data_IF_090795036504
#
_entry.id   IF_090795036504
#
_cell.length_a   1.000
_cell.length_b   1.000
_cell.length_c   1.000
_cell.angle_alpha   90.00
_cell.angle_beta   90.00
_cell.angle_gamma   90.00
#
_symmetry.space_group_name_H-M   'P 1'
#
loop_
_entity.id
_entity.type
_entity.pdbx_description
1 polymer ?
#
# COMPACT_ATOMS: atom_id res chain seq x y z
N UNK A 1 -8.78 32.45 -73.38
CA UNK A 1 -9.94 32.08 -73.05
C UNK A 1 -10.21 31.13 -71.79
N UNK A 2 -10.50 31.82 -70.86
CA UNK A 2 -10.52 31.85 -69.22
C UNK A 2 -11.87 31.89 -68.77
N UNK A 3 -12.17 31.16 -68.48
CA UNK A 3 -13.27 30.89 -67.21
C UNK A 3 -13.98 29.24 -66.82
N UNK A 4 -14.23 29.48 -65.89
CA UNK A 4 -15.43 27.94 -65.34
C UNK A 4 -14.75 26.55 -65.29
N UNK A 5 -14.08 26.74 -63.88
CA UNK A 5 -14.24 25.30 -62.97
C UNK A 5 -13.28 26.09 -61.23
N UNK A 6 -14.57 26.69 -60.59
CA UNK A 6 -14.66 26.86 -59.16
C UNK A 6 -16.09 26.49 -59.11
N UNK A 7 -16.53 24.75 -58.52
CA UNK A 7 -17.30 24.72 -57.92
C UNK A 7 -17.61 23.70 -57.05
N UNK A 8 -17.42 23.38 -55.82
CA UNK A 8 -17.97 21.80 -55.34
C UNK A 8 -16.64 20.99 -54.89
N UNK A 9 -16.10 21.54 -53.76
CA UNK A 9 -15.63 20.67 -52.77
C UNK A 9 -15.52 20.85 -51.43
N UNK A 10 -16.68 21.19 -50.98
CA UNK A 10 -17.42 21.76 -49.54
C UNK A 10 -18.05 20.96 -48.96
N UNK A 11 -18.16 19.53 -48.49
CA UNK A 11 -19.28 18.55 -48.12
C UNK A 11 -18.65 16.74 -47.55
N UNK A 12 -18.04 16.78 -46.31
CA UNK A 12 -18.16 15.73 -45.57
C UNK A 12 -16.36 15.51 -44.65
N UNK A 13 -16.44 15.76 -44.37
CA UNK A 13 -15.40 15.54 -42.78
C UNK A 13 -15.64 16.26 -41.69
N UNK A 14 -16.74 15.78 -41.25
CA UNK A 14 -17.10 15.97 -39.36
C UNK A 14 -17.02 14.63 -39.25
N UNK A 15 -15.64 13.94 -39.47
CA UNK A 15 -15.15 12.43 -37.98
C UNK A 15 -15.19 13.28 -36.39
N UNK A 16 -16.16 12.31 -36.11
CA UNK A 16 -15.75 12.28 -34.49
C UNK A 16 -14.59 12.45 -34.00
N UNK A 17 -14.47 13.96 -33.60
CA UNK A 17 -12.78 13.69 -32.72
C UNK A 17 -13.51 13.36 -30.96
N UNK A 18 -13.41 12.18 -31.03
CA UNK A 18 -13.74 11.62 -29.30
C UNK A 18 -12.51 12.08 -28.80
N UNK A 19 -12.71 12.34 -28.08
CA UNK A 19 -11.50 12.56 -26.83
C UNK A 19 -10.67 11.18 -26.73
N UNK A 20 -9.58 11.21 -27.37
CA UNK A 20 -8.54 10.17 -26.98
C UNK A 20 -8.18 10.45 -25.12
N UNK A 21 -8.63 9.72 -24.56
CA UNK A 21 -8.13 9.66 -23.34
C UNK A 21 -6.93 9.10 -23.24
N UNK A 22 -5.94 9.94 -23.71
CA UNK A 22 -4.46 9.50 -23.78
C UNK A 22 -4.61 8.55 -22.00
N UNK A 23 -4.52 7.44 -22.27
CA UNK A 23 -4.00 6.45 -21.05
C UNK A 23 -2.67 6.76 -20.79
N UNK A 24 -2.17 7.77 -19.98
CA UNK A 24 -0.98 8.11 -19.56
C UNK A 24 -0.86 6.52 -18.52
N UNK A 25 -0.31 5.61 -19.40
CA UNK A 25 0.73 4.39 -18.51
C UNK A 25 0.59 4.88 -17.28
N UNK A 26 0.61 5.02 -15.88
CA UNK A 26 1.17 5.10 -14.86
C UNK A 26 2.45 4.60 -14.64
N UNK A 27 3.22 4.44 -14.41
CA UNK A 27 4.78 4.30 -14.53
C UNK A 27 4.84 3.29 -12.95
N UNK A 28 5.07 2.24 -13.23
CA UNK A 28 5.27 1.03 -11.94
C UNK A 28 6.56 2.12 -11.32
N UNK A 29 6.53 2.56 -9.70
CA UNK A 29 7.74 2.95 -9.03
C UNK A 29 8.67 1.82 -8.33
N UNK A 30 8.27 0.66 -8.70
CA UNK A 30 8.57 -0.31 -8.07
C UNK A 30 8.08 -2.00 -8.82
N UNK A 31 9.02 -2.53 -9.33
CA UNK A 31 8.73 -3.94 -9.99
C UNK A 31 10.19 -4.58 -9.39
N UNK A 32 9.01 -5.81 -8.76
CA UNK A 32 9.68 -7.30 -8.21
C UNK A 32 9.23 -8.34 -9.43
N UNK A 33 10.49 -9.05 -10.04
CA UNK A 33 10.12 -9.85 -10.91
C UNK A 33 10.92 -10.95 -10.87
N UNK A 34 10.33 -11.78 -10.97
CA UNK A 34 11.10 -13.27 -10.26
C UNK A 34 11.67 -13.07 -9.34
N UNK A 35 11.84 -13.06 -8.09
CA UNK A 35 12.49 -13.04 -6.73
C UNK A 35 12.27 -14.15 -5.79
N UNK A 36 13.20 -14.50 -5.90
CA UNK A 36 13.84 -16.25 -5.00
C UNK A 36 14.73 -15.58 -3.74
N UNK A 37 14.48 -16.33 -2.59
CA UNK A 37 15.87 -16.46 -2.00
C UNK A 37 15.85 -17.21 -1.04
N UNK A 38 17.07 -18.07 -1.05
CA UNK A 38 17.39 -19.36 -0.19
C UNK A 38 18.31 -18.96 0.77
N UNK A 39 17.97 -19.34 2.01
CA UNK A 39 19.25 -18.78 3.00
C UNK A 39 20.00 -20.42 3.51
N UNK A 40 21.01 -19.78 2.67
CA UNK A 40 22.21 -21.57 3.12
C UNK A 40 23.50 -21.11 2.99
N UNK A 41 24.32 -22.31 2.96
CA UNK A 41 25.75 -22.26 2.85
C UNK A 41 26.18 -21.87 0.99
N UNK A 42 25.06 -22.41 -0.13
CA UNK A 42 25.09 -22.48 -1.12
C UNK A 42 24.14 -22.29 -2.19
N UNK A 43 22.95 -21.54 -1.80
CA UNK A 43 21.81 -20.99 -2.17
C UNK A 43 21.36 -21.09 -3.44
N UNK A 44 22.50 -21.05 -4.71
CA UNK A 44 22.40 -21.05 -5.66
C UNK A 44 22.38 -22.78 -6.05
N UNK A 45 23.03 -23.39 -5.47
CA UNK A 45 23.15 -24.68 -5.97
C UNK A 45 21.26 -25.44 -5.40
N UNK A 46 20.66 -24.72 -5.02
CA UNK A 46 19.07 -25.48 -4.31
C UNK A 46 18.50 -24.85 -5.31
N UNK A 47 18.15 -23.98 -6.32
CA UNK A 47 17.68 -23.17 -6.97
C UNK A 47 16.91 -24.10 -7.81
N UNK A 48 17.57 -24.82 -8.74
CA UNK A 48 16.55 -25.38 -9.67
C UNK A 48 15.72 -26.40 -9.28
N UNK A 49 16.08 -27.14 -7.91
CA UNK A 49 14.95 -27.91 -7.11
C UNK A 49 13.48 -27.00 -6.96
N UNK A 50 14.32 -25.09 -6.14
CA UNK A 50 12.66 -24.76 -5.69
C UNK A 50 11.92 -24.52 -7.14
N UNK A 51 12.81 -24.19 -8.60
CA UNK A 51 12.28 -24.17 -9.60
C UNK A 51 11.21 -25.27 -10.17
N UNK A 52 11.85 -26.23 -9.68
CA UNK A 52 11.10 -27.44 -9.94
C UNK A 52 10.00 -27.50 -9.45
N UNK A 53 9.80 -26.79 -8.43
CA UNK A 53 8.01 -26.74 -7.40
C UNK A 53 8.16 -27.86 -6.17
N UNK A 54 9.66 -28.29 -5.32
CA UNK A 54 9.95 -28.92 -4.30
C UNK A 54 9.35 -27.40 -2.91
N UNK A 55 8.49 -28.22 -1.88
CA UNK A 55 8.39 -27.63 -0.98
C UNK A 55 9.45 -26.68 -0.23
N UNK A 56 8.92 -25.55 0.47
CA UNK A 56 10.15 -25.35 1.74
C UNK A 56 10.29 -26.81 2.73
N UNK A 57 9.60 -27.67 3.10
CA UNK A 57 10.14 -28.04 3.78
C UNK A 57 10.82 -29.62 3.48
N UNK A 58 10.15 -29.67 1.79
CA UNK A 58 11.48 -30.77 1.61
C UNK A 58 12.95 -30.11 0.74
N UNK A 59 12.75 -29.01 0.83
CA UNK A 59 14.05 -28.13 0.68
C UNK A 59 15.04 -28.05 1.64
N UNK A 60 14.37 -27.73 2.99
CA UNK A 60 15.03 -28.27 4.30
C UNK A 60 15.30 -29.47 4.29
N UNK A 61 14.54 -30.57 4.05
CA UNK A 61 15.10 -31.78 4.46
C UNK A 61 16.20 -32.38 4.18
N UNK A 62 16.08 -32.23 2.34
CA UNK A 62 17.07 -32.44 1.82
C UNK A 62 18.29 -31.94 1.77
N UNK A 63 18.34 -30.68 1.67
CA UNK A 63 19.56 -29.46 1.76
C UNK A 63 20.13 -28.53 2.43
N UNK A 64 18.89 -29.27 4.04
CA UNK A 64 19.53 -28.08 5.00
C UNK A 64 19.40 -26.57 4.53
N UNK A 65 18.48 -26.32 3.51
CA UNK A 65 18.28 -24.62 3.23
C UNK A 65 17.06 -24.29 3.65
N UNK A 66 16.87 -23.38 3.63
CA UNK A 66 15.54 -22.63 4.05
C UNK A 66 14.88 -21.44 2.97
N UNK A 67 13.77 -21.61 2.28
CA UNK A 67 13.13 -21.04 0.63
C UNK A 67 12.75 -19.71 1.58
N UNK A 68 13.12 -18.44 1.72
CA UNK A 68 12.37 -17.15 2.52
C UNK A 68 11.45 -16.69 1.07
N UNK A 69 11.58 -16.93 0.16
CA UNK A 69 10.99 -16.21 -1.09
C UNK A 69 10.96 -17.01 -2.60
N UNK A 70 9.78 -17.41 -3.17
CA UNK A 70 9.81 -18.30 -4.31
C UNK A 70 8.74 -17.72 -5.32
N UNK A 71 9.38 -16.96 -6.08
CA UNK A 71 8.77 -16.86 -7.17
C UNK A 71 7.93 -15.43 -7.51
N UNK A 72 8.56 -14.60 -6.35
CA UNK A 72 7.55 -13.29 -5.94
C UNK A 72 7.80 -12.73 -7.10
N UNK A 73 6.58 -12.10 -7.83
CA UNK A 73 6.67 -11.00 -8.80
C UNK A 73 5.21 -9.87 -8.14
N UNK A 74 5.71 -8.40 -8.08
CA UNK A 74 4.86 -7.55 -7.30
C UNK A 74 4.93 -6.29 -8.36
N UNK A 75 3.93 -5.43 -8.93
CA UNK A 75 4.62 -4.05 -9.58
C UNK A 75 3.49 -3.35 -8.27
N UNK A 76 4.42 -2.20 -8.23
CA UNK A 76 3.63 -0.98 -6.95
C UNK A 76 3.99 -0.07 -7.71
N UNK A 77 2.57 1.09 -8.06
CA UNK A 77 2.42 2.42 -8.61
C UNK A 77 2.97 3.70 -8.04
N UNK A 78 3.13 4.69 -8.74
CA UNK A 78 2.94 5.59 -7.88
C UNK A 78 2.97 6.20 -6.80
N UNK A 79 2.79 6.51 -5.65
CA UNK A 79 1.36 6.83 -4.98
C UNK A 79 1.25 6.26 -4.11
N UNK A 80 1.10 5.26 -4.40
CA UNK A 80 0.41 4.17 -4.04
C UNK A 80 0.92 3.54 -2.81
N UNK A 81 0.03 2.64 -1.63
CA UNK A 81 0.38 2.49 -0.66
C UNK A 81 -0.08 0.87 -0.32
N UNK A 82 1.27 0.02 -0.63
CA UNK A 82 0.77 -1.10 -1.20
C UNK A 82 1.23 -2.32 -0.13
N UNK A 83 0.27 -2.79 0.30
CA UNK A 83 0.33 -3.97 1.70
C UNK A 83 0.63 -5.12 1.45
N UNK A 84 1.79 -5.67 2.52
CA UNK A 84 1.87 -6.76 2.04
C UNK A 84 1.92 -7.97 3.46
N UNK A 85 1.14 -8.52 3.30
CA UNK A 85 0.65 -9.26 4.45
C UNK A 85 0.32 -10.75 4.62
N UNK A 86 0.78 -11.78 5.48
CA UNK A 86 0.53 -12.71 6.27
C UNK A 86 1.24 -13.31 7.05
N UNK A 87 1.22 -14.72 7.38
CA UNK A 87 1.36 -15.05 8.97
C UNK A 87 3.13 -15.23 9.02
N UNK A 88 3.51 -15.11 10.21
CA UNK A 88 4.74 -15.12 10.50
C UNK A 88 5.62 -16.00 9.82
N UNK A 89 7.07 -15.84 9.13
CA UNK A 89 7.48 -16.28 8.64
C UNK A 89 6.76 -16.75 6.79
N UNK A 90 6.20 -16.00 6.55
CA UNK A 90 5.75 -15.55 5.17
C UNK A 90 6.39 -15.38 4.16
N UNK A 91 7.85 -14.64 4.33
CA UNK A 91 8.60 -14.04 3.93
C UNK A 91 8.55 -12.61 3.50
N UNK A 92 7.58 -12.03 4.50
CA UNK A 92 7.60 -10.21 4.38
C UNK A 92 8.84 -9.70 4.95
N UNK A 93 8.99 -9.60 6.20
CA UNK A 93 10.30 -9.05 6.25
C UNK A 93 11.22 -9.65 5.42
N UNK A 94 11.31 -10.54 4.44
CA UNK A 94 12.66 -10.79 3.99
C UNK A 94 12.33 -10.02 2.36
N UNK A 95 11.06 -9.92 1.80
CA UNK A 95 10.81 -9.18 0.45
C UNK A 95 11.30 -7.40 0.72
N UNK A 96 10.92 -7.01 2.09
CA UNK A 96 10.76 -5.37 2.08
C UNK A 96 12.32 -5.47 2.12
N UNK A 97 13.27 -6.01 2.74
CA UNK A 97 14.30 -6.30 2.95
C UNK A 97 15.56 -6.19 1.73
N UNK A 98 15.07 -6.61 0.40
CA UNK A 98 15.75 -6.77 -0.82
C UNK A 98 14.97 -5.41 -1.59
N UNK A 99 13.90 -4.44 -0.91
CA UNK A 99 13.82 -3.25 -1.76
C UNK A 99 14.97 -2.23 -1.57
N UNK A 100 15.52 -2.35 -0.49
CA UNK A 100 16.94 -1.64 -0.01
C UNK A 100 18.07 -2.22 -0.26
N UNK A 101 17.65 -3.24 -0.79
CA UNK A 101 18.62 -4.38 -0.68
C UNK A 101 20.05 -4.52 0.01
N UNK A 102 19.39 -4.60 1.85
CA UNK A 102 19.88 -4.81 2.74
C UNK A 102 20.03 -6.54 2.68
N UNK A 103 19.52 -6.76 1.93
CA UNK A 103 19.71 -9.16 1.58
C UNK A 103 19.76 -8.84 -0.06
N UNK A 104 20.67 -9.75 -0.44
CA UNK A 104 20.73 -9.39 -2.02
C UNK A 104 19.53 -10.97 -2.28
N UNK A 105 18.83 -10.87 -3.27
CA UNK A 105 18.11 -12.06 -3.89
C UNK A 105 18.84 -13.37 -4.14
N UNK A 106 18.55 -14.60 -4.29
CA UNK A 106 19.24 -15.69 -4.83
C UNK A 106 19.12 -16.02 -6.31
N UNK A 107 17.86 -15.26 -7.15
CA UNK A 107 17.53 -14.85 -8.29
C UNK A 107 16.47 -13.91 -8.15
N UNK A 108 16.71 -13.15 -9.61
CA UNK A 108 15.39 -12.09 -10.21
C UNK A 108 16.00 -10.96 -9.91
N UNK A 109 14.90 -9.77 -10.07
CA UNK A 109 15.53 -8.51 -10.40
C UNK A 109 14.64 -7.44 -9.97
N UNK A 110 14.84 -6.17 -9.25
CA UNK A 110 14.05 -5.71 -8.56
C UNK A 110 15.06 -3.98 -9.25
N UNK A 111 13.63 -3.37 -9.53
CA UNK A 111 13.18 -2.00 -10.44
C UNK A 111 13.06 -1.41 -9.68
N UNK A 112 13.69 -0.63 -9.45
CA UNK A 112 12.65 1.21 -8.86
C UNK A 112 13.18 1.74 -9.87
N UNK A 113 11.98 2.92 -9.86
CA UNK A 113 11.72 3.76 -11.47
C UNK A 113 12.88 2.98 -12.71
N UNK A 114 12.41 1.95 -13.00
CA UNK A 114 13.36 1.57 -14.15
C UNK A 114 14.90 1.02 -13.63
N UNK A 115 15.45 1.39 -12.47
CA UNK A 115 16.52 0.73 -12.40
C UNK A 115 17.00 -0.15 -11.76
N UNK A 116 17.82 -1.19 -12.14
CA UNK A 116 17.45 -2.07 -11.48
C UNK A 116 18.74 -2.49 -10.25
N UNK A 117 18.04 -2.59 -8.82
CA UNK A 117 19.18 -2.03 -7.65
C UNK A 117 20.12 -2.70 -7.19
N UNK A 118 19.93 -4.35 -8.19
CA UNK A 118 20.94 -5.35 -7.68
C UNK A 118 22.24 -5.22 -8.87
N UNK A 119 22.01 -4.23 -9.80
CA UNK A 119 23.13 -3.60 -10.50
C UNK A 119 24.38 -2.84 -9.88
N UNK A 120 23.83 -2.09 -9.16
CA UNK A 120 24.35 -1.18 -8.57
C UNK A 120 25.88 -1.36 -7.27
N UNK A 121 26.97 -0.49 -7.58
CA UNK A 121 27.89 -0.42 -7.26
C UNK A 121 27.76 -0.24 -5.73
N UNK A 122 28.83 -0.22 -4.80
CA UNK A 122 28.53 0.13 -3.10
C UNK A 122 28.38 1.46 -3.26
N UNK A 123 28.98 2.87 -3.39
CA UNK A 123 28.76 3.79 -3.76
C UNK A 123 27.51 4.02 -4.18
N UNK A 124 27.36 3.92 -5.26
CA UNK A 124 25.62 3.88 -6.23
C UNK A 124 24.26 3.59 -4.89
N UNK A 125 24.21 2.43 -4.26
CA UNK A 125 23.76 1.65 -3.32
C UNK A 125 23.43 2.56 -1.89
N UNK A 126 24.97 3.19 -1.88
CA UNK A 126 24.42 3.71 -0.54
C UNK A 126 24.23 5.66 -0.80
N UNK A 127 24.16 5.90 -2.25
CA UNK A 127 23.41 7.21 -2.61
C UNK A 127 22.16 6.98 -2.56
N UNK A 128 21.52 5.67 -3.99
CA UNK A 128 20.23 5.05 -3.42
C UNK A 128 19.72 4.96 -2.32
N UNK A 129 19.97 4.44 -1.23
CA UNK A 129 19.68 4.74 0.15
C UNK A 129 19.24 6.06 0.57
N UNK A 130 19.86 6.77 0.82
CA UNK A 130 19.92 8.06 1.10
C UNK A 130 18.98 8.97 0.35
N UNK A 131 18.63 8.71 -1.30
CA UNK A 131 18.23 9.93 -1.48
C UNK A 131 16.56 9.29 -2.18
N UNK A 132 16.72 7.60 -2.14
CA UNK A 132 15.25 7.16 -2.69
C UNK A 132 14.43 6.96 -1.79
N UNK A 133 14.59 6.14 -0.31
CA UNK A 133 13.95 5.52 0.26
C UNK A 133 14.34 5.74 1.65
N UNK A 134 13.49 5.95 2.38
CA UNK A 134 12.90 5.86 3.85
C UNK A 134 12.65 4.22 4.74
N UNK A 135 13.38 4.16 6.15
CA UNK A 135 12.86 2.75 6.20
C UNK A 135 12.29 3.05 7.59
N UNK A 136 10.79 2.67 8.34
CA UNK A 136 10.56 2.54 9.54
C UNK A 136 10.56 0.92 10.13
N UNK A 137 11.49 0.89 10.98
CA UNK A 137 11.92 -0.72 11.76
C UNK A 137 10.58 -1.09 12.52
N UNK A 138 10.59 -2.21 12.50
CA UNK A 138 9.49 -3.20 13.75
C UNK A 138 9.62 -2.25 15.52
N UNK A 139 11.35 -2.26 15.24
CA UNK A 139 11.76 -2.55 16.73
C UNK A 139 12.18 -0.79 16.98
N UNK A 140 11.56 -0.17 16.39
CA UNK A 140 12.02 2.05 16.41
C UNK A 140 13.20 1.90 15.72
N UNK A 141 14.40 1.13 15.59
CA UNK A 141 15.37 1.50 15.42
C UNK A 141 16.60 2.48 15.74
N UNK A 142 16.04 3.22 16.61
CA UNK A 142 16.68 4.54 17.41
C UNK A 142 18.13 4.34 17.98
N UNK A 143 18.92 5.31 17.49
CA UNK A 143 19.65 5.53 18.16
C UNK A 143 20.05 5.90 19.81
N UNK A 144 20.19 5.21 20.48
CA UNK A 144 19.78 5.14 21.96
C UNK A 144 20.67 6.34 22.68
N UNK A 145 21.66 6.74 21.78
CA UNK A 145 22.94 8.27 22.52
C UNK A 145 22.32 9.04 21.82
N UNK A 146 21.20 9.50 21.20
CA UNK A 146 20.64 10.48 20.04
C UNK A 146 19.66 10.80 20.85
N UNK A 147 19.50 12.33 20.83
CA UNK A 147 18.15 12.50 21.29
C UNK A 147 17.18 13.03 19.92
N UNK A 148 15.92 13.01 20.22
CA UNK A 148 14.75 12.80 19.73
C UNK A 148 15.38 13.33 18.08
N UNK A 149 15.66 14.70 18.44
CA UNK A 149 15.62 16.20 17.06
C UNK A 149 17.32 15.59 16.50
N UNK A 150 18.19 14.45 17.05
CA UNK A 150 19.23 13.79 16.64
C UNK A 150 19.10 12.77 15.78
N UNK A 151 18.14 11.78 16.02
CA UNK A 151 17.63 10.46 15.41
C UNK A 151 16.86 10.93 14.54
N UNK A 152 16.09 11.98 14.63
CA UNK A 152 15.13 12.83 13.30
C UNK A 152 15.88 12.94 12.60
N UNK A 153 17.25 14.13 12.83
CA UNK A 153 17.68 14.71 11.88
C UNK A 153 18.99 13.47 10.99
N UNK A 154 18.84 12.28 11.20
CA UNK A 154 19.90 11.56 11.19
C UNK A 154 20.30 11.62 9.54
N UNK A 155 18.64 10.84 9.34
CA UNK A 155 19.24 10.57 7.52
C UNK A 155 19.63 11.93 6.61
N UNK A 156 19.04 13.09 7.47
CA UNK A 156 19.47 14.54 6.85
C UNK A 156 20.94 14.46 6.66
N UNK A 157 21.61 14.19 7.72
CA UNK A 157 23.22 14.37 8.38
C UNK A 157 24.00 13.40 6.92
N UNK A 158 23.02 12.09 6.67
CA UNK A 158 23.94 11.17 5.78
C UNK A 158 23.69 11.91 4.33
N UNK A 159 22.61 12.85 4.22
CA UNK A 159 22.67 13.59 3.17
C UNK A 159 23.41 14.73 3.13
N UNK A 160 24.27 14.83 3.69
CA UNK A 160 24.73 15.96 3.57
C UNK A 160 24.66 17.37 3.95
N UNK A 161 23.05 17.52 4.72
CA UNK A 161 23.48 18.92 4.93
C UNK A 161 23.43 19.49 6.12
N UNK A 162 23.36 20.99 5.91
CA UNK A 162 24.37 21.67 7.67
C UNK A 162 23.41 21.31 8.27
N UNK A 163 23.51 22.02 9.82
CA UNK A 163 23.45 21.46 11.21
C UNK A 163 22.13 22.26 11.20
N UNK A 164 21.86 23.28 10.65
CA UNK A 164 20.62 24.18 11.05
C UNK A 164 19.47 23.81 9.77
N UNK A 165 19.73 23.34 8.88
CA UNK A 165 18.94 22.63 8.00
C UNK A 165 18.51 21.48 8.30
N UNK A 166 19.14 20.67 9.30
CA UNK A 166 18.90 18.97 9.81
C UNK A 166 18.08 19.72 11.23
N UNK A 167 18.28 20.58 12.03
CA UNK A 167 17.66 20.85 13.05
C UNK A 167 16.39 21.40 12.69
N UNK A 168 16.42 22.37 11.38
CA UNK A 168 14.89 23.09 10.92
C UNK A 168 13.79 22.00 10.53
N UNK A 169 14.38 21.32 9.55
CA UNK A 169 13.27 20.11 9.08
C UNK A 169 13.53 18.85 10.12
N UNK A 170 13.97 18.49 11.61
CA UNK A 170 13.79 17.97 12.29
C UNK A 170 12.61 18.56 12.91
N UNK A 171 12.75 19.36 13.40
CA UNK A 171 11.61 19.73 14.21
C UNK A 171 10.29 20.02 13.18
N UNK A 172 10.13 20.26 12.49
CA UNK A 172 8.84 20.58 11.32
C UNK A 172 8.56 19.42 11.62
N UNK A 173 8.93 18.12 11.11
CA UNK A 173 8.87 16.54 11.56
C UNK A 173 8.04 16.26 12.63
N UNK A 174 9.06 16.74 13.68
CA UNK A 174 8.60 15.89 15.47
C UNK A 174 7.01 16.94 15.31
N UNK A 175 6.95 18.55 15.09
CA UNK A 175 5.74 19.10 15.34
C UNK A 175 4.61 17.73 14.39
N UNK A 176 4.94 17.65 12.95
CA UNK A 176 3.95 16.80 12.44
C UNK A 176 3.69 15.53 13.05
N UNK A 177 4.16 14.88 13.98
CA UNK A 177 3.75 13.71 14.06
C UNK A 177 3.36 14.14 15.87
N UNK A 178 3.03 15.42 16.28
CA UNK A 178 2.92 15.85 17.70
C UNK A 178 3.62 15.28 18.78
N UNK A 179 4.95 15.31 18.59
CA UNK A 179 6.28 15.09 19.97
C UNK A 179 6.98 16.43 20.00
N UNK A 180 6.34 18.04 19.89
CA UNK A 180 6.75 19.30 20.25
C UNK A 180 7.08 19.23 22.09
N UNK A 181 8.11 19.34 22.39
CA UNK A 181 8.25 19.35 23.74
C UNK A 181 9.29 18.29 23.74
N UNK A 182 9.39 16.77 23.27
CA UNK A 182 10.61 16.40 23.39
C UNK A 182 11.78 16.24 22.65
N UNK A 183 12.19 17.03 22.43
CA UNK A 183 13.18 17.32 21.13
C UNK A 183 14.43 16.63 21.86
N UNK A 184 14.85 17.21 22.93
CA UNK A 184 16.46 16.84 23.70
C UNK A 184 15.93 15.63 24.43
N UNK A 185 14.43 14.77 24.16
CA UNK A 185 14.76 13.87 25.04
C UNK A 185 15.21 12.45 24.34
N UNK A 186 16.20 11.84 25.34
CA UNK A 186 16.34 10.25 24.47
C UNK A 186 15.90 9.37 24.31
N UNK A 187 15.68 8.10 23.71
CA UNK A 187 15.21 7.08 23.31
C UNK A 187 13.82 6.12 24.48
N UNK A 188 15.26 6.30 25.62
CA UNK A 188 15.00 5.18 27.06
C UNK A 188 13.68 6.31 27.97
N UNK A 189 13.45 7.51 27.78
CA UNK A 189 12.72 8.27 28.19
C UNK A 189 11.29 8.54 27.84
N UNK A 190 10.93 7.44 26.24
CA UNK A 190 9.25 7.93 25.66
C UNK A 190 9.00 6.63 25.88
N UNK A 191 7.44 7.10 25.75
CA UNK A 191 7.19 5.50 25.41
C UNK A 191 7.25 4.92 24.44
N UNK A 192 6.92 3.92 23.73
CA UNK A 192 6.67 2.82 22.79
C UNK A 192 6.18 3.60 21.36
N UNK A 193 4.40 4.34 21.41
CA UNK A 193 4.37 4.73 20.88
C UNK A 193 5.30 6.18 20.15
N UNK A 194 6.05 6.79 21.40
CA UNK A 194 6.62 7.94 20.96
C UNK A 194 7.71 7.64 20.66
N UNK A 195 8.81 6.53 20.52
CA UNK A 195 9.82 6.00 20.15
C UNK A 195 9.35 5.88 18.36
N UNK A 196 7.95 5.27 17.94
CA UNK A 196 7.58 4.73 16.80
C UNK A 196 7.36 6.03 15.82
N UNK A 197 6.70 6.89 16.42
CA UNK A 197 6.51 8.17 15.96
C UNK A 197 7.92 9.26 15.91
N UNK A 198 8.82 8.87 16.79
CA UNK A 198 9.82 9.30 16.25
C UNK A 198 10.85 8.76 15.27
N UNK A 199 10.40 7.18 15.47
CA UNK A 199 10.69 6.49 13.50
C UNK A 199 9.93 6.86 12.52
N UNK A 200 8.79 7.44 12.19
CA UNK A 200 8.11 7.86 11.55
C UNK A 200 8.83 9.24 10.95
N UNK A 201 9.04 9.79 11.91
CA UNK A 201 9.26 11.25 11.69
C UNK A 201 10.61 11.35 10.75
N UNK A 202 11.73 10.54 11.66
CA UNK A 202 13.05 9.95 11.20
C UNK A 202 12.77 9.70 9.22
N UNK A 203 11.85 9.20 8.71
CA UNK A 203 11.67 8.59 7.53
C UNK A 203 11.13 9.70 7.00
N UNK A 204 10.10 10.57 7.26
CA UNK A 204 9.71 11.92 6.81
C UNK A 204 10.75 12.62 6.50
N UNK A 205 12.04 12.80 7.53
CA UNK A 205 12.50 14.24 7.55
C UNK A 205 13.50 14.17 6.05
N UNK A 206 13.82 12.91 5.82
CA UNK A 206 14.68 12.47 4.74
C UNK A 206 14.15 12.95 2.92
N UNK A 207 12.75 13.45 2.97
CA UNK A 207 11.71 13.37 2.10
C UNK A 207 12.24 12.54 0.87
N UNK A 208 12.35 11.36 0.84
CA UNK A 208 12.47 10.32 -0.22
C UNK A 208 10.92 10.20 -0.73
N UNK A 209 10.65 9.98 -1.73
CA UNK A 209 9.85 9.11 -2.88
C UNK A 209 9.24 7.42 -2.28
N UNK A 210 10.03 7.13 -1.57
CA UNK A 210 9.97 5.76 -1.41
C UNK A 210 9.51 5.49 0.13
N UNK A 211 8.42 5.13 0.82
CA UNK A 211 8.47 4.63 2.42
C UNK A 211 8.77 3.07 2.20
N UNK A 212 9.79 2.64 3.26
CA UNK A 212 9.35 0.96 3.54
C UNK A 212 8.74 1.05 5.00
N UNK A 213 7.81 0.32 5.23
CA UNK A 213 7.19 0.07 6.75
C UNK A 213 7.49 -1.41 6.90
N UNK A 214 8.33 -1.93 8.09
CA UNK A 214 8.25 -3.36 8.39
C UNK A 214 7.68 -3.42 9.37
N UNK A 215 6.30 -4.02 10.06
CA UNK A 215 5.53 -3.78 11.02
C UNK A 215 5.40 -3.08 11.81
N UNK A 216 5.46 -1.81 11.16
CA UNK A 216 5.38 -0.54 11.96
C UNK A 216 4.79 -0.29 13.12
N UNK A 217 3.26 -1.13 13.44
CA UNK A 217 2.65 -0.64 14.42
C UNK A 217 2.13 -1.93 15.39
N UNK A 218 3.23 -3.03 15.00
CA UNK A 218 2.90 -4.38 15.71
C UNK A 218 3.02 -4.25 17.24
N UNK A 219 4.37 -3.14 17.71
CA UNK A 219 4.67 -2.68 19.22
C UNK A 219 4.11 -2.25 19.73
N UNK A 220 2.88 -1.54 19.21
CA UNK A 220 1.90 -0.56 19.91
C UNK A 220 0.29 -1.37 20.51
N UNK A 221 -0.06 -0.20 21.71
CA UNK A 221 -1.48 -1.19 21.90
C UNK A 221 -2.86 -0.05 21.33
N UNK A 222 -3.79 -0.94 21.03
CA UNK A 222 -4.67 -0.89 19.58
C UNK A 222 -4.85 0.89 19.83
N UNK A 223 -5.38 1.43 20.63
CA UNK A 223 -5.59 2.97 20.51
C UNK A 223 -4.41 3.87 19.90
N UNK A 224 -3.39 3.75 20.55
CA UNK A 224 -2.22 4.68 19.85
C UNK A 224 -1.35 3.71 18.49
N UNK A 225 -2.09 2.38 18.29
CA UNK A 225 -1.83 1.90 16.84
C UNK A 225 -3.03 2.71 15.71
N UNK A 226 -4.44 2.96 16.69
CA UNK A 226 -5.61 3.64 15.41
C UNK A 226 -5.23 4.82 15.64
N UNK A 227 -4.51 5.46 16.09
CA UNK A 227 -4.22 7.19 15.94
C UNK A 227 -2.88 7.03 15.00
N UNK A 228 -1.97 6.64 14.98
CA UNK A 228 -1.07 6.38 14.23
C UNK A 228 -1.26 6.07 12.50
N UNK A 229 -2.07 5.11 12.43
CA UNK A 229 -2.79 4.78 11.36
C UNK A 229 -3.22 5.88 10.76
N UNK A 230 -4.37 6.61 11.49
CA UNK A 230 -4.98 7.90 11.04
C UNK A 230 -4.05 8.82 10.27
N UNK A 231 -2.91 9.22 11.41
CA UNK A 231 -2.07 9.93 11.21
C UNK A 231 -1.46 9.76 9.78
N UNK A 232 -0.97 8.07 9.83
CA UNK A 232 -0.40 8.17 8.31
C UNK A 232 -1.38 8.16 6.66
N UNK A 233 -2.39 7.92 7.57
CA UNK A 233 -3.57 8.32 6.08
C UNK A 233 -3.53 9.84 5.97
N UNK A 234 -3.79 10.34 6.65
CA UNK A 234 -3.86 11.93 6.82
C UNK A 234 -2.68 12.50 6.11
N UNK A 235 -1.31 11.96 6.58
CA UNK A 235 -0.30 12.34 5.52
C UNK A 235 -0.18 11.85 4.11
N UNK A 236 -0.38 10.44 4.20
CA UNK A 236 -0.04 9.97 3.22
C UNK A 236 -1.29 10.64 2.25
N UNK A 237 -2.41 11.28 2.64
CA UNK A 237 -3.35 12.46 1.09
C UNK A 237 -2.42 13.62 1.08
N UNK A 238 -1.75 14.04 1.49
CA UNK A 238 -0.96 15.51 1.30
C UNK A 238 0.26 14.75 0.24
N UNK A 239 1.18 13.91 1.12
CA UNK A 239 2.36 14.07 0.54
C UNK A 239 2.76 12.42 -0.40
N UNK A 240 1.54 12.03 -1.08
CA UNK A 240 1.40 11.10 -1.81
C UNK A 240 2.66 10.01 -2.44
N UNK A 241 3.17 9.41 -0.99
CA UNK A 241 4.53 8.75 -1.49
C UNK A 241 4.11 7.39 -1.79
N UNK A 242 5.05 6.72 -2.51
CA UNK A 242 4.91 5.18 -2.72
C UNK A 242 5.76 4.59 -0.90
N UNK A 243 4.37 4.16 -0.80
CA UNK A 243 4.37 3.15 0.98
C UNK A 243 4.52 1.86 0.58
N UNK A 244 5.45 1.04 0.98
CA UNK A 244 5.85 -0.56 1.06
C UNK A 244 5.37 -0.71 2.80
N UNK A 245 4.20 -1.18 3.03
CA UNK A 245 3.52 -1.63 4.50
C UNK A 245 3.22 -3.29 4.48
N UNK A 246 4.26 -3.37 5.37
CA UNK A 246 4.35 -5.15 5.90
C UNK A 246 3.65 -4.97 7.36
N UNK A 247 2.83 -6.20 7.03
CA UNK A 247 1.57 -6.13 8.66
C UNK A 247 1.43 -8.41 8.13
N UNK A 248 1.25 -8.32 9.47
CA UNK A 248 0.09 -9.95 10.09
C UNK A 248 -1.32 -9.24 10.29
N UNK A 249 -1.57 -7.84 10.32
CA UNK A 249 -2.93 -7.50 10.71
C UNK A 249 -4.05 -7.73 9.65
N UNK A 250 -4.67 -8.24 9.18
CA UNK A 250 -5.57 -7.88 8.04
C UNK A 250 -6.50 -6.46 7.84
N UNK A 251 -7.54 -6.42 9.22
CA UNK A 251 -7.50 -4.74 9.76
C UNK A 251 -6.89 -3.68 9.25
N UNK A 252 -5.37 -3.67 9.26
CA UNK A 252 -4.47 -2.52 8.61
C UNK A 252 -4.43 -2.76 7.24
N UNK A 253 -4.18 -3.64 6.75
CA UNK A 253 -4.08 -4.38 5.07
C UNK A 253 -5.45 -3.29 5.02
N UNK A 254 -6.29 -3.50 4.99
CA UNK A 254 -7.78 -3.23 4.65
C UNK A 254 -7.97 -1.77 5.00
N UNK A 255 -7.54 -1.39 5.76
CA UNK A 255 -7.39 0.21 6.04
C UNK A 255 -6.61 1.16 5.44
N UNK A 256 -5.41 0.53 5.36
CA UNK A 256 -4.17 1.41 4.68
C UNK A 256 -3.79 1.25 3.68
N UNK A 257 -3.95 -0.09 2.76
CA UNK A 257 -3.60 -0.36 1.81
C UNK A 257 -4.51 0.25 0.59
N UNK A 258 -4.12 0.33 -1.12
CA UNK A 258 -4.33 0.64 -2.25
C UNK A 258 -4.36 -0.81 -2.59
N UNK A 259 -3.40 -1.92 -2.55
CA UNK A 259 -3.56 -3.18 -3.03
C UNK A 259 -2.90 -3.76 -2.07
N UNK A 260 -3.26 -5.12 -1.85
CA UNK A 260 -2.93 -5.83 -0.80
C UNK A 260 -2.51 -6.90 -1.81
N UNK A 261 -0.75 -7.37 -1.06
CA UNK A 261 -0.60 -8.54 -1.78
C UNK A 261 -0.15 -9.65 -0.16
N UNK A 262 -0.60 -10.80 -0.88
CA UNK A 262 -0.69 -12.22 0.22
C UNK A 262 0.23 -12.71 0.13
N UNK A 263 1.00 -12.97 1.18
CA UNK A 263 2.26 -13.86 0.91
C UNK A 263 2.21 -15.70 1.67
N UNK A 264 2.06 -16.06 1.37
CA UNK A 264 2.38 -17.76 2.33
C UNK A 264 3.46 -18.21 1.64
N UNK A 265 3.88 -19.17 2.88
CA UNK A 265 5.20 -19.69 2.49
C UNK A 265 6.21 -19.46 1.53
N UNK A 266 6.23 -18.04 1.21
CA UNK A 266 7.45 -17.45 0.75
C UNK A 266 6.82 -16.78 -1.27
N UNK A 267 5.52 -17.45 -0.99
CA UNK A 267 4.81 -17.47 -2.36
C UNK A 267 3.80 -16.45 -2.51
N UNK A 268 4.02 -15.63 -3.03
CA UNK A 268 2.27 -14.88 -3.99
C UNK A 268 1.45 -15.34 -3.99
N UNK A 269 0.29 -15.18 -3.16
CA UNK A 269 -0.89 -15.85 -3.35
C UNK A 269 -1.54 -15.23 -3.87
N UNK A 270 -2.19 -14.39 -3.37
CA UNK A 270 -3.08 -13.18 -4.29
C UNK A 270 -2.39 -11.58 -3.85
N UNK A 271 -2.75 -10.54 -5.04
CA UNK A 271 -3.00 -9.60 -5.30
C UNK A 271 -3.97 -8.68 -5.54
N UNK A 272 -4.31 -8.24 -4.93
CA UNK A 272 -5.57 -6.73 -5.35
C UNK A 272 -5.92 -5.81 -4.41
N UNK A 273 -7.36 -5.28 -4.59
CA UNK A 273 -7.92 -3.91 -3.91
C UNK A 273 -8.50 -5.07 -2.45
N UNK A 274 -8.60 -3.85 -1.40
CA UNK A 274 -8.98 -4.50 -0.41
C UNK A 274 -10.65 -4.95 -0.79
N UNK A 275 -10.93 -4.74 -1.47
CA UNK A 275 -12.44 -4.82 -1.51
C UNK A 275 -12.50 -6.68 -2.83
N UNK A 276 -11.57 -6.80 -3.62
CA UNK A 276 -11.17 -7.76 -3.83
C UNK A 276 -10.55 -9.22 -3.00
N UNK A 277 -9.54 -8.51 -2.50
CA UNK A 277 -9.40 -9.55 -1.25
C UNK A 277 -10.38 -10.15 -0.37
N UNK A 278 -11.26 -9.26 -0.01
CA UNK A 278 -12.58 -9.68 1.12
C UNK A 278 -13.90 -10.67 0.29
N UNK A 279 -13.89 -10.11 -1.15
CA UNK A 279 -14.91 -10.68 -2.35
C UNK A 279 -14.70 -11.79 -3.09
N UNK A 280 -13.14 -11.80 -3.06
CA UNK A 280 -12.64 -12.80 -4.28
C UNK A 280 -11.64 -13.53 -3.49
N UNK A 281 -11.80 -14.14 -2.51
CA UNK A 281 -10.49 -14.93 -2.22
C UNK A 281 -9.42 -16.44 -3.14
N UNK A 282 -8.66 -15.98 -2.92
CA UNK A 282 -8.22 -17.19 -4.11
C UNK A 282 -8.19 -18.30 -4.49
N UNK A 283 -7.84 -18.45 -2.76
CA UNK A 283 -7.88 -19.91 -1.98
C UNK A 283 -8.12 -19.76 -0.58
N UNK A 284 -8.23 -21.20 0.02
CA UNK A 284 -8.64 -21.04 0.82
C UNK A 284 -7.97 -20.65 2.74
N UNK A 285 -6.53 -20.40 1.98
CA UNK A 285 -5.52 -19.88 2.86
C UNK A 285 -6.20 -18.39 3.08
N UNK A 286 -6.35 -17.56 1.84
CA UNK A 286 -7.19 -16.11 1.87
C UNK A 286 -8.07 -16.23 2.26
N UNK A 287 -8.87 -17.44 2.28
CA UNK A 287 -10.55 -17.48 2.33
C UNK A 287 -10.72 -17.52 4.48
N UNK A 288 -9.62 -18.26 4.96
CA UNK A 288 -9.23 -18.41 6.46
C UNK A 288 -8.93 -16.86 6.70
N UNK A 289 -8.66 -15.84 6.18
CA UNK A 289 -8.03 -14.41 7.05
C UNK A 289 -9.35 -13.53 6.75
N UNK A 290 -10.18 -13.57 5.65
CA UNK A 290 -11.08 -12.97 5.11
C UNK A 290 -12.39 -13.39 5.80
N UNK A 291 -12.68 -14.78 6.62
CA UNK A 291 -13.70 -15.49 7.43
C UNK A 291 -14.79 -14.67 7.84
N UNK A 292 -13.84 -13.65 8.86
CA UNK A 292 -14.58 -12.80 10.26
C UNK A 292 -14.40 -11.29 9.78
N UNK A 293 -13.93 -10.90 8.99
CA UNK A 293 -14.01 -9.81 8.12
C UNK A 293 -15.24 -9.00 8.67
N UNK A 294 -15.57 -7.86 8.76
CA UNK A 294 -16.89 -6.64 8.85
C UNK A 294 -16.40 -6.23 7.53
N UNK A 295 -17.83 -6.84 6.57
CA UNK A 295 -17.77 -6.12 4.90
C UNK A 295 -18.33 -4.88 5.08
N UNK A 296 -18.86 -4.50 6.02
CA UNK A 296 -18.93 -2.88 6.06
C UNK A 296 -18.32 -2.05 5.99
N UNK A 297 -16.99 -2.30 7.03
CA UNK A 297 -15.59 -1.69 7.09
C UNK A 297 -14.93 -1.38 5.98
N UNK A 298 -15.37 -2.40 4.99
CA UNK A 298 -14.08 -2.72 4.10
C UNK A 298 -15.22 -1.63 2.53
N UNK A 299 -16.23 -2.76 2.35
CA UNK A 299 -17.47 -1.93 1.06
C UNK A 299 -17.80 -0.48 1.08
N UNK A 300 -17.30 0.42 0.23
CA UNK A 300 -17.65 1.47 0.00
C UNK A 300 -19.62 1.54 -0.99
N UNK A 301 -20.07 2.58 -1.01
CA UNK A 301 -21.84 2.48 -1.81
C UNK A 301 -21.80 2.16 -2.95
N UNK A 302 -20.12 2.44 -3.61
CA UNK A 302 -19.96 2.94 -5.62
C UNK A 302 -19.93 1.27 -5.65
N UNK A 303 -19.31 0.16 -4.84
CA UNK A 303 -19.15 -0.87 -4.98
C UNK A 303 -20.24 -2.06 -5.06
N UNK A 304 -21.69 -1.87 -3.90
CA UNK A 304 -22.40 -2.23 -4.71
C UNK A 304 -23.39 -1.60 -4.98
N UNK A 305 -23.64 -0.47 -5.26
CA UNK A 305 -24.73 -0.14 -5.88
C UNK A 305 -25.03 -0.36 -7.12
N UNK A 306 -25.99 -0.20 -7.85
CA UNK A 306 -26.79 -0.66 -9.02
C UNK A 306 -26.39 0.88 -9.93
N UNK A 307 -26.27 0.64 -11.60
CA UNK A 307 -26.53 2.04 -11.95
C UNK A 307 -28.14 2.55 -12.39
N UNK A 308 -28.21 3.32 -12.18
CA UNK A 308 -29.15 4.51 -12.61
C UNK A 308 -30.23 3.42 -13.38
N UNK A 309 -29.10 2.75 -14.80
CA UNK A 309 -30.12 1.97 -15.55
C UNK A 309 -30.41 0.45 -15.22
N UNK A 310 -29.63 0.07 -14.28
CA UNK A 310 -29.74 -0.95 -13.67
C UNK A 310 -31.04 -1.46 -12.62
N UNK A 311 -31.29 -0.04 -12.18
CA UNK A 311 -31.88 0.66 -10.63
C UNK A 311 -33.58 0.29 -10.79
N UNK A 312 -34.47 -0.38 -12.07
CA UNK A 312 -35.38 0.21 -12.21
C UNK A 312 -36.53 -0.34 -11.20
N UNK A 313 -36.27 -1.12 -10.63
CA UNK A 313 -37.00 -2.00 -9.69
C UNK A 313 -36.77 -1.83 -8.18
N UNK A 314 -35.93 -0.87 -7.97
CA UNK A 314 -35.87 -0.37 -6.48
C UNK A 314 -36.70 0.90 -6.43
N UNK A 315 -37.49 0.79 -5.51
CA UNK A 315 -38.49 1.56 -4.55
C UNK A 315 -37.80 3.18 -4.26
N UNK A 316 -37.85 4.14 -4.74
CA UNK A 316 -37.63 5.37 -4.71
C UNK A 316 -38.47 6.28 -4.20
N UNK A 317 -39.55 5.52 -3.33
CA UNK A 317 -40.55 6.36 -2.40
C UNK A 317 -39.78 7.12 -0.85
N UNK A 318 -39.02 5.75 -0.10
CA UNK A 318 -38.00 5.84 0.53
C UNK A 318 -36.76 5.93 0.46
N UNK A 319 -36.00 7.15 -0.02
CA UNK A 319 -34.53 6.79 -0.09
C UNK A 319 -34.21 7.78 0.97
N UNK A 320 -32.53 7.35 1.41
CA UNK A 320 -31.43 7.72 2.13
C UNK A 320 -30.21 8.30 1.15
N UNK A 321 -30.29 9.60 1.06
CA UNK A 321 -28.96 9.92 0.11
C UNK A 321 -27.77 9.84 0.85
N UNK A 322 -26.76 9.18 0.54
CA UNK A 322 -25.41 8.62 0.77
C UNK A 322 -24.07 9.22 -0.50
N UNK A 323 -22.94 9.24 -0.43
CA UNK A 323 -22.10 9.61 -1.06
C UNK A 323 -21.42 8.37 -1.46
N UNK A 324 -21.15 8.24 -2.54
CA UNK A 324 -20.31 7.08 -3.43
C UNK A 324 -19.05 6.79 -2.93
N UNK A 325 -18.62 7.89 -1.94
CA UNK A 325 -17.15 7.21 -1.26
C UNK A 325 -17.63 6.53 -0.01
N UNK A 326 -18.58 6.19 0.52
CA UNK A 326 -18.81 6.18 2.03
C UNK A 326 -18.86 4.61 2.17
N UNK A 327 -18.39 4.47 3.20
CA UNK A 327 -18.45 2.98 3.62
C UNK A 327 -19.94 2.80 4.67
N UNK A 328 -20.40 1.04 4.22
CA UNK A 328 -21.39 0.24 4.22
C UNK A 328 -21.39 0.96 5.65
N UNK A 329 -20.76 0.62 6.80
CA UNK A 329 -20.81 1.17 8.26
C UNK A 329 -21.56 2.23 8.36
N UNK A 330 -20.97 3.18 7.57
CA UNK A 330 -21.38 4.87 8.02
C UNK A 330 -22.83 4.66 7.98
N UNK A 331 -23.67 4.81 7.02
CA UNK A 331 -24.85 4.75 6.56
C UNK A 331 -25.96 3.42 7.07
N UNK A 332 -25.28 2.29 7.68
CA UNK A 332 -25.95 1.08 7.62
C UNK A 332 -27.03 1.43 8.91
N UNK A 333 -26.64 1.74 9.47
CA UNK A 333 -27.70 2.35 10.89
C UNK A 333 -28.86 3.09 10.53
N UNK A 334 -28.94 4.25 9.80
CA UNK A 334 -29.59 5.00 9.00
C UNK A 334 -30.54 4.33 7.85
N UNK A 335 -30.08 3.21 7.52
CA UNK A 335 -30.64 2.65 6.73
C UNK A 335 -31.87 1.75 7.22
N UNK A 336 -30.96 0.93 8.17
CA UNK A 336 -32.08 -0.27 8.95
C UNK A 336 -32.85 0.55 10.09
N UNK A 337 -32.49 1.35 10.20
CA UNK A 337 -33.96 2.58 11.40
C UNK A 337 -34.68 2.78 10.61
N UNK A 338 -34.98 2.92 9.21
CA UNK A 338 -35.79 3.90 8.41
C UNK A 338 -36.75 2.64 7.06
N UNK A 339 -35.65 1.24 7.74
CA UNK A 339 -36.11 0.39 6.50
C UNK A 339 -36.51 1.03 4.59
N UNK A 340 -35.26 2.21 5.01
CA UNK A 340 -35.06 2.75 3.35
C UNK A 340 -33.87 2.08 2.31
N UNK A 341 -34.40 2.19 1.06
CA UNK A 341 -33.48 2.06 0.19
C UNK A 341 -32.58 3.48 -0.17
N UNK A 342 -31.23 3.08 -0.59
CA UNK A 342 -30.25 4.47 -0.89
C UNK A 342 -29.93 4.85 -2.02
N UNK A 343 -30.21 6.35 -2.27
CA UNK A 343 -29.51 7.14 -3.25
C UNK A 343 -28.02 7.39 -3.09
N UNK A 344 -27.15 6.81 -4.13
CA UNK A 344 -25.76 7.13 -4.13
C UNK A 344 -25.63 8.37 -5.12
N UNK A 345 -24.71 9.56 -4.27
CA UNK A 345 -24.48 10.41 -5.24
C UNK A 345 -22.92 10.96 -4.96
N UNK A 346 -22.62 11.51 -5.88
CA UNK A 346 -20.85 11.91 -6.38
C UNK A 346 -20.95 13.06 -5.34
N UNK A 347 -19.78 13.68 -4.95
CA UNK A 347 -19.47 15.06 -4.54
C UNK A 347 -19.67 16.24 -5.11
N UNK A 348 -20.41 15.78 -6.35
CA UNK A 348 -20.99 16.95 -7.00
C UNK A 348 -22.97 17.31 -6.52
N UNK A 349 -23.40 15.93 -5.93
CA UNK A 349 -24.73 15.79 -5.95
C UNK A 349 -25.21 15.34 -7.25
N UNK A 350 -24.83 15.07 -8.46
CA UNK A 350 -24.85 14.05 -8.80
C UNK A 350 -25.25 12.22 -8.62
N UNK A 351 -26.27 12.06 -9.02
CA UNK A 351 -26.99 10.09 -8.32
C UNK A 351 -26.36 9.58 -10.07
N UNK A 352 -25.56 8.36 -9.04
CA UNK A 352 -24.68 7.47 -9.53
C UNK A 352 -25.40 6.43 -9.97
N UNK A 353 -26.39 5.90 -8.65
CA UNK A 353 -27.23 4.62 -8.44
C UNK A 353 -27.63 4.55 -6.78
N UNK A 354 -28.23 3.37 -7.12
CA UNK A 354 -28.73 3.27 -6.25
C UNK A 354 -28.75 1.94 -5.21
N UNK A 355 -29.18 1.66 -3.69
CA UNK A 355 -28.83 0.50 -3.30
C UNK A 355 -30.17 0.03 -2.66
N UNK A 356 -30.86 -0.87 -3.01
CA UNK A 356 -31.61 -1.95 -2.32
C UNK A 356 -31.24 -2.45 -0.83
N UNK A 357 -32.23 -2.58 -0.26
CA UNK A 357 -31.98 -2.82 1.57
C UNK A 357 -31.42 -4.33 1.16
N UNK A 358 -32.23 -4.91 0.55
CA UNK A 358 -32.07 -6.61 0.28
C UNK A 358 -30.28 -6.59 -0.31
N UNK A 359 -30.21 -5.64 -1.27
CA UNK A 359 -28.30 -5.72 -1.93
C UNK A 359 -27.73 -5.60 -0.89
N UNK A 360 -27.94 -4.70 -0.23
CA UNK A 360 -26.90 -4.22 1.19
C UNK A 360 -27.26 -5.53 2.25
N UNK A 361 -27.85 -6.25 2.52
CA UNK A 361 -27.90 -6.94 3.12
C UNK A 361 -27.19 -8.35 2.04
N UNK A 362 -27.15 -8.82 1.24
CA UNK A 362 -26.61 -9.64 0.43
C UNK A 362 -24.74 -9.29 0.48
N UNK A 363 -25.14 -8.31 0.03
CA UNK A 363 -23.54 -7.65 0.05
C UNK A 363 -22.69 -8.34 1.21
N UNK A 364 -22.98 -7.80 2.85
CA UNK A 364 -22.90 -8.16 4.02
C UNK A 364 -22.83 -9.50 4.48
N UNK A 365 -23.64 -10.90 3.97
CA UNK A 365 -24.01 -11.96 4.25
C UNK A 365 -22.58 -12.52 3.97
N UNK A 366 -22.35 -13.71 4.52
CA UNK A 366 -21.29 -14.55 4.15
C UNK A 366 -22.35 -15.07 2.76
N UNK A 367 -21.49 -15.66 2.01
CA UNK A 367 -21.45 -16.67 0.70
C UNK A 367 -21.57 -18.22 1.43
#
# INVERSE_FOLDING_TARGET
MQLMVEMNFFLCFNVFKAPVKSFVKKMSKIEINNVYKIFGSNPKSVLPMVKGGATKEEVLEKTGHTVGLDNVSIKIEEGETFVCMGLSGSGKSTLIRHLNRLIDPTDGDILIEGTNVMSLNTENLIDFRRHKMSMVFQRFGLFPHKTVIQNVGYGLEMQGKTEEERNKTAMEKIEAVGLSGFENQYPNQLSGGMQQRVGLARALATDTDIMLMDEAFSALDPLIRSDMQKQLLDLQSELKKTIVFITHDLDESLRLGDHIGILNAGKLVQVGTPVDIVMNPADDYVEAFVKDVNRAKVLKAKIIMKTVNEANEIDKNNLIKIGEDQFIEEFLPQVVCNNANCEVVDKKGNVKGYISNKELQKSLSKS
#
